data_IF_620370954485
#
_entry.id   IF_620370954485
#
_cell.length_a   1.000
_cell.length_b   1.000
_cell.length_c   1.000
_cell.angle_alpha   90.00
_cell.angle_beta   90.00
_cell.angle_gamma   90.00
#
_symmetry.space_group_name_H-M   'P 1'
#
loop_
_entity.id
_entity.type
_entity.pdbx_description
1 polymer ?
#
# COMPACT_ATOMS: atom_id res chain seq x y z
N UNK A 1 43.31 -26.55 -47.41
CA UNK A 1 43.49 -27.68 -46.36
C UNK A 1 41.63 -28.27 -46.77
N UNK A 2 40.90 -29.30 -47.05
CA UNK A 2 39.60 -29.28 -46.95
C UNK A 2 39.39 -30.47 -45.85
N UNK A 3 38.54 -29.76 -45.06
CA UNK A 3 37.24 -31.08 -44.05
C UNK A 3 36.12 -30.31 -44.04
N UNK A 4 35.04 -30.73 -45.22
CA UNK A 4 33.80 -31.95 -44.65
C UNK A 4 32.60 -31.19 -43.66
N UNK A 5 32.05 -31.32 -44.54
CA UNK A 5 30.42 -31.20 -44.18
C UNK A 5 29.52 -32.38 -42.91
N UNK A 6 29.22 -32.24 -41.95
CA UNK A 6 28.15 -32.79 -41.29
C UNK A 6 26.99 -32.05 -41.27
N UNK A 7 26.30 -32.86 -41.56
CA UNK A 7 24.15 -31.77 -41.58
C UNK A 7 23.39 -32.82 -40.47
N UNK A 8 23.11 -32.64 -39.44
CA UNK A 8 22.09 -33.30 -38.69
C UNK A 8 20.75 -31.63 -38.27
N UNK A 9 19.75 -31.65 -39.40
CA UNK A 9 18.55 -32.01 -39.34
C UNK A 9 18.11 -32.43 -37.76
N UNK A 10 17.09 -31.54 -37.92
CA UNK A 10 15.88 -30.73 -36.75
C UNK A 10 14.83 -32.24 -36.48
N UNK A 11 14.47 -32.80 -35.19
CA UNK A 11 13.02 -31.90 -34.78
C UNK A 11 12.93 -30.99 -33.61
N UNK A 12 11.97 -29.91 -32.96
CA UNK A 12 11.16 -29.30 -33.67
C UNK A 12 9.71 -30.72 -33.67
N UNK A 13 9.25 -30.70 -32.74
CA UNK A 13 7.99 -31.89 -32.13
C UNK A 13 8.39 -32.30 -30.76
N UNK A 14 7.81 -30.81 -29.85
CA UNK A 14 7.30 -31.10 -28.65
C UNK A 14 6.31 -30.06 -28.09
N UNK A 15 5.49 -29.62 -28.08
CA UNK A 15 4.21 -28.72 -28.62
C UNK A 15 3.11 -28.50 -28.74
N UNK A 16 2.84 -29.46 -29.08
CA UNK A 16 1.18 -30.37 -29.13
C UNK A 16 0.42 -31.17 -28.14
N UNK A 17 0.92 -31.23 -26.81
CA UNK A 17 0.15 -32.27 -25.82
C UNK A 17 -0.42 -32.22 -24.93
N UNK A 18 -0.95 -30.53 -24.45
CA UNK A 18 -1.87 -30.06 -23.20
C UNK A 18 -2.74 -29.14 -23.16
N UNK A 19 -3.37 -29.51 -24.36
CA UNK A 19 -4.80 -29.20 -24.81
C UNK A 19 -5.70 -29.38 -24.57
N UNK A 20 -5.88 -30.53 -23.22
CA UNK A 20 -7.06 -31.42 -22.89
C UNK A 20 -7.73 -30.45 -22.04
N UNK A 21 -8.55 -29.66 -22.22
CA UNK A 21 -9.55 -28.50 -21.80
C UNK A 21 -11.01 -29.43 -21.60
N UNK A 22 -11.44 -29.85 -21.02
CA UNK A 22 -12.65 -30.08 -20.52
C UNK A 22 -13.80 -29.39 -21.10
N UNK A 23 -14.37 -29.25 -22.73
CA UNK A 23 -15.33 -28.90 -23.21
C UNK A 23 -16.13 -29.70 -22.50
N UNK A 24 -17.05 -29.07 -21.36
CA UNK A 24 -18.12 -29.69 -20.51
C UNK A 24 -19.01 -28.57 -21.39
N UNK A 25 -20.04 -29.10 -22.54
CA UNK A 25 -21.26 -27.99 -22.81
C UNK A 25 -22.36 -28.51 -21.80
N UNK A 26 -22.34 -27.66 -21.13
CA UNK A 26 -23.27 -26.98 -20.15
C UNK A 26 -24.58 -26.42 -21.31
N UNK A 27 -25.76 -26.68 -21.04
CA UNK A 27 -26.93 -26.06 -22.15
C UNK A 27 -27.38 -25.83 -21.08
N UNK A 28 -26.21 -24.63 -20.56
CA UNK A 28 -27.31 -23.71 -19.84
C UNK A 28 -27.74 -22.47 -20.60
N UNK A 29 -29.16 -22.67 -20.19
CA UNK A 29 -30.27 -21.53 -20.97
C UNK A 29 -29.78 -19.84 -20.02
N UNK A 30 -29.81 -19.34 -21.44
CA UNK A 30 -29.53 -18.41 -20.15
C UNK A 30 -31.05 -17.82 -19.44
N UNK A 31 -30.32 -17.78 -18.19
CA UNK A 31 -31.35 -17.26 -16.73
C UNK A 31 -30.70 -15.75 -16.52
N UNK A 32 -32.18 -15.06 -17.21
CA UNK A 32 -32.15 -13.97 -17.56
C UNK A 32 -32.28 -13.63 -15.74
N UNK A 33 -31.25 -13.19 -15.03
CA UNK A 33 -31.02 -12.69 -14.36
C UNK A 33 -30.83 -11.53 -14.41
N UNK A 34 -32.01 -10.64 -14.12
CA UNK A 34 -32.06 -8.96 -14.04
C UNK A 34 -31.03 -8.53 -13.10
N UNK A 35 -29.65 -8.22 -13.46
CA UNK A 35 -29.02 -7.72 -12.49
C UNK A 35 -29.38 -6.18 -12.40
N UNK A 36 -29.20 -6.19 -10.72
CA UNK A 36 -29.99 -4.84 -10.38
C UNK A 36 -29.02 -3.38 -10.72
N UNK A 37 -29.45 -2.88 -11.67
CA UNK A 37 -28.87 -2.13 -12.40
C UNK A 37 -28.55 -0.10 -11.58
N UNK A 38 -29.22 -0.02 -9.69
CA UNK A 38 -29.12 1.17 -9.33
C UNK A 38 -28.46 0.28 -8.20
N UNK A 39 -27.92 0.83 -6.94
CA UNK A 39 -27.60 0.80 -5.53
C UNK A 39 -28.16 1.74 -4.82
N UNK A 40 -28.68 1.08 -3.67
CA UNK A 40 -29.73 1.87 -2.76
C UNK A 40 -29.15 1.57 -1.87
N UNK A 41 -29.02 2.63 -0.75
CA UNK A 41 -28.76 2.10 0.64
C UNK A 41 -29.85 1.94 1.43
N UNK A 42 -29.34 0.45 2.70
CA UNK A 42 -30.39 -0.15 2.75
C UNK A 42 -30.36 1.30 4.32
N UNK A 43 -31.67 1.03 5.10
CA UNK A 43 -32.36 1.55 5.74
C UNK A 43 -33.22 0.81 6.38
N UNK A 44 -33.41 0.75 8.00
CA UNK A 44 -33.97 -0.21 8.95
C UNK A 44 -35.27 -0.10 9.02
N UNK A 45 -35.86 -0.85 8.67
CA UNK A 45 -37.56 -1.23 8.18
C UNK A 45 -38.08 0.01 7.03
N UNK A 46 -37.60 -0.14 6.11
CA UNK A 46 -37.47 0.34 4.99
C UNK A 46 -37.17 -0.56 3.79
N UNK A 47 -38.24 -1.46 3.21
CA UNK A 47 -38.08 -1.91 2.18
C UNK A 47 -37.08 -1.40 1.07
N UNK A 48 -36.74 -1.99 -0.29
CA UNK A 48 -35.36 -1.78 -1.08
C UNK A 48 -36.38 -2.06 -2.26
N UNK A 49 -36.55 -0.87 -2.73
CA UNK A 49 -37.39 -0.55 -4.40
C UNK A 49 -36.77 -2.10 -4.93
N UNK A 50 -37.86 -2.42 -6.06
CA UNK A 50 -37.57 -3.45 -6.89
C UNK A 50 -36.38 -2.89 -8.12
N UNK A 51 -35.50 -4.16 -8.37
CA UNK A 51 -34.34 -3.82 -8.64
C UNK A 51 -33.24 -3.35 -8.74
N UNK A 52 -33.46 -2.80 -7.55
CA UNK A 52 -32.02 -2.15 -6.57
C UNK A 52 -31.22 -3.19 -5.95
N UNK A 53 -29.66 -3.19 -5.89
CA UNK A 53 -28.81 -3.73 -5.16
C UNK A 53 -29.04 -3.06 -3.79
N UNK A 54 -29.04 -3.50 -2.40
CA UNK A 54 -28.81 -2.84 -1.40
C UNK A 54 -27.24 -2.88 -1.24
N UNK A 55 -26.59 -1.64 -0.17
CA UNK A 55 -25.56 -1.57 0.34
C UNK A 55 -25.99 -0.97 1.42
N UNK A 56 -25.05 -0.99 2.60
CA UNK A 56 -24.80 -0.12 3.79
C UNK A 56 -23.92 0.30 3.80
N UNK A 57 -24.10 1.88 3.91
CA UNK A 57 -23.03 2.98 3.89
C UNK A 57 -22.32 2.99 4.59
N UNK A 58 -22.50 2.91 6.06
CA UNK A 58 -21.47 2.73 6.73
C UNK A 58 -20.34 1.65 6.41
N UNK A 59 -21.28 0.74 6.36
CA UNK A 59 -19.54 -0.52 6.11
C UNK A 59 -18.93 -0.11 5.03
N UNK A 60 -19.54 0.44 3.83
CA UNK A 60 -19.28 0.96 2.57
C UNK A 60 -18.06 2.01 2.54
N UNK A 61 -18.83 2.71 3.65
CA UNK A 61 -17.41 4.07 3.91
C UNK A 61 -16.32 3.27 4.89
N UNK A 62 -16.48 2.51 6.10
CA UNK A 62 -15.49 1.46 6.68
C UNK A 62 -14.69 0.86 5.69
N UNK A 63 -14.83 0.50 4.93
CA UNK A 63 -13.99 -0.63 3.66
C UNK A 63 -13.23 0.67 2.90
N UNK A 64 -13.85 1.68 2.95
CA UNK A 64 -12.92 2.89 2.00
C UNK A 64 -12.16 3.32 3.12
N UNK A 65 -11.96 3.41 4.68
CA UNK A 65 -11.10 3.88 5.55
C UNK A 65 -10.37 2.84 5.61
N UNK A 66 -10.39 1.49 5.41
CA UNK A 66 -9.35 0.84 5.66
C UNK A 66 -7.91 0.89 4.85
N UNK A 67 -8.04 1.24 4.27
CA UNK A 67 -6.50 1.12 3.25
C UNK A 67 -5.43 2.11 4.07
N UNK A 68 -6.16 3.00 5.01
CA UNK A 68 -5.09 4.07 5.97
C UNK A 68 -4.79 3.49 6.86
N UNK A 69 -5.77 2.43 7.24
CA UNK A 69 -5.22 1.08 8.57
C UNK A 69 -3.94 0.69 8.72
N UNK A 70 -3.45 1.05 9.54
CA UNK A 70 -2.18 0.74 9.70
C UNK A 70 -2.12 -0.90 10.76
N UNK A 71 -1.37 -1.89 10.16
CA UNK A 71 -1.13 -3.36 10.16
C UNK A 71 -0.54 -3.34 11.63
N UNK A 72 -0.93 -4.81 12.93
CA UNK A 72 -0.32 -4.95 14.01
C UNK A 72 1.25 -4.62 13.72
N UNK A 73 1.65 -3.91 14.78
CA UNK A 73 3.12 -4.11 14.82
C UNK A 73 3.75 -5.34 15.67
N UNK A 74 4.02 -6.38 15.71
CA UNK A 74 5.39 -7.25 16.77
C UNK A 74 5.93 -6.37 17.49
N UNK A 75 6.25 -7.51 18.26
CA UNK A 75 7.21 -6.64 19.96
C UNK A 75 8.81 -6.35 19.19
N UNK A 76 9.05 -7.15 18.53
CA UNK A 76 10.31 -7.24 18.15
C UNK A 76 10.56 -6.22 17.17
N UNK A 77 9.70 -5.96 15.85
CA UNK A 77 9.67 -4.70 15.45
C UNK A 77 9.42 -3.05 16.11
N UNK A 78 7.99 -3.12 16.80
CA UNK A 78 8.41 -1.94 18.10
C UNK A 78 9.88 -1.87 18.83
N UNK A 79 10.17 -3.03 19.25
CA UNK A 79 11.33 -2.13 19.96
C UNK A 79 12.85 -2.26 19.23
N UNK A 80 12.72 -2.61 17.98
CA UNK A 80 13.89 -1.87 16.61
C UNK A 80 13.69 -0.67 16.17
N UNK A 81 12.07 -0.54 16.01
CA UNK A 81 11.95 1.02 14.92
C UNK A 81 11.81 2.04 16.45
N UNK A 82 11.33 1.54 17.76
CA UNK A 82 11.96 2.69 19.04
C UNK A 82 13.00 2.96 19.38
N UNK A 83 14.06 2.52 18.46
CA UNK A 83 15.38 2.96 19.19
C UNK A 83 15.86 4.10 17.79
N UNK A 84 15.13 4.41 16.59
CA UNK A 84 15.38 5.66 15.87
C UNK A 84 14.82 6.49 16.11
N UNK A 85 13.78 6.33 16.89
CA UNK A 85 12.43 8.07 18.07
C UNK A 85 13.53 8.96 18.09
N UNK A 86 14.47 8.37 19.54
CA UNK A 86 15.25 9.42 19.68
C UNK A 86 16.17 10.27 18.64
N UNK A 87 16.81 9.41 18.42
CA UNK A 87 18.06 10.18 16.89
C UNK A 87 16.77 11.05 16.31
N UNK A 88 15.69 10.47 15.28
CA UNK A 88 14.56 11.27 14.59
C UNK A 88 14.49 12.64 15.13
N UNK A 89 13.71 12.34 16.19
CA UNK A 89 13.30 13.51 17.12
C UNK A 89 14.06 14.24 17.06
N UNK A 90 15.20 14.32 17.26
CA UNK A 90 16.48 15.24 17.59
C UNK A 90 17.05 15.80 15.96
N UNK A 91 17.10 15.27 15.01
CA UNK A 91 17.14 15.91 13.87
C UNK A 91 16.42 16.60 13.16
N UNK A 92 15.46 16.24 13.35
CA UNK A 92 13.96 16.93 13.21
C UNK A 92 13.64 18.03 13.48
N UNK A 93 13.90 18.44 14.83
CA UNK A 93 13.45 19.26 15.87
C UNK A 93 14.58 20.48 15.68
N UNK A 94 16.37 19.84 15.25
CA UNK A 94 16.72 20.78 14.73
C UNK A 94 16.92 21.30 14.06
N UNK A 95 15.94 20.65 12.78
CA UNK A 95 16.06 21.00 11.25
C UNK A 95 14.76 22.31 11.94
N UNK A 96 13.56 22.20 11.82
CA UNK A 96 12.33 22.65 12.54
C UNK A 96 12.86 24.55 12.94
N UNK A 97 14.01 24.30 14.10
CA UNK A 97 14.15 25.39 14.57
C UNK A 97 15.37 26.09 13.79
N UNK A 98 15.48 26.08 13.02
CA UNK A 98 16.68 26.06 11.81
C UNK A 98 15.84 27.28 11.20
N UNK A 99 16.55 28.59 10.85
CA UNK A 99 16.19 29.75 10.43
C UNK A 99 15.45 29.38 8.81
N UNK A 100 14.64 29.62 8.18
CA UNK A 100 14.35 29.47 6.56
C UNK A 100 13.14 28.20 6.04
N UNK A 101 12.50 27.54 7.45
CA UNK A 101 11.89 26.78 7.32
C UNK A 101 11.97 25.34 6.69
N UNK A 102 11.09 24.34 6.28
CA UNK A 102 11.81 23.07 6.24
C UNK A 102 11.41 22.93 4.98
N UNK A 103 12.03 21.92 4.06
CA UNK A 103 11.34 21.08 3.00
C UNK A 103 11.10 19.77 3.05
N UNK A 104 10.61 18.60 1.72
CA UNK A 104 10.28 17.64 2.12
C UNK A 104 12.00 16.93 1.30
N UNK A 105 12.92 17.61 0.89
CA UNK A 105 14.23 16.93 1.08
C UNK A 105 15.08 17.60 2.20
N UNK A 106 14.64 18.72 3.58
CA UNK A 106 15.59 18.28 4.25
C UNK A 106 14.96 17.50 5.22
N UNK A 107 13.95 17.52 5.20
CA UNK A 107 13.40 15.97 6.23
C UNK A 107 14.05 14.71 5.82
N UNK A 108 14.10 14.45 5.04
CA UNK A 108 14.27 13.46 4.40
C UNK A 108 16.27 13.36 4.30
N UNK A 109 16.53 14.22 4.11
CA UNK A 109 17.77 14.32 4.45
C UNK A 109 18.46 14.19 6.36
N UNK A 110 17.58 14.94 7.24
CA UNK A 110 17.75 14.69 8.18
C UNK A 110 17.54 13.13 8.83
N UNK A 111 16.19 12.56 8.12
CA UNK A 111 15.88 11.10 8.23
C UNK A 111 16.87 10.50 8.06
N UNK A 112 17.68 10.84 7.00
CA UNK A 112 18.82 9.54 6.49
C UNK A 112 19.35 9.62 7.18
N UNK A 113 20.19 10.59 7.52
CA UNK A 113 21.51 11.11 8.82
C UNK A 113 20.91 10.52 10.51
N UNK A 114 20.07 10.61 10.51
CA UNK A 114 19.40 9.28 11.72
C UNK A 114 19.33 8.28 11.86
N UNK A 115 19.36 7.43 10.38
CA UNK A 115 20.03 6.61 10.24
C UNK A 115 18.54 5.00 9.78
N UNK A 116 17.77 6.35 8.82
CA UNK A 116 16.14 5.93 8.55
C UNK A 116 16.42 5.27 7.21
N UNK A 117 15.89 4.57 6.94
CA UNK A 117 15.58 3.53 5.35
C UNK A 117 14.30 3.80 4.64
N UNK A 118 14.00 3.89 3.17
CA UNK A 118 12.67 3.75 2.72
C UNK A 118 12.16 4.93 2.95
N UNK A 119 13.11 6.13 2.81
CA UNK A 119 12.41 7.43 3.46
C UNK A 119 11.21 7.83 2.12
N UNK A 120 9.83 8.20 2.79
CA UNK A 120 8.90 8.50 1.62
C UNK A 120 8.27 9.87 2.91
N UNK A 121 8.74 11.07 2.33
CA UNK A 121 8.10 12.59 2.55
C UNK A 121 6.59 12.68 1.89
N UNK A 122 6.01 13.97 2.66
CA UNK A 122 4.99 14.66 1.33
C UNK A 122 4.36 16.24 2.23
N UNK A 123 4.88 16.64 1.61
CA UNK A 123 4.25 18.52 1.93
C UNK A 123 2.68 18.85 1.94
N UNK A 124 2.60 19.22 3.74
CA UNK A 124 1.10 19.11 3.70
C UNK A 124 0.97 20.59 3.83
N UNK A 125 -0.24 20.71 4.36
CA UNK A 125 -0.79 22.14 4.85
C UNK A 125 -0.15 23.00 6.09
N UNK A 126 1.47 23.40 5.18
CA UNK A 126 2.08 24.21 6.37
C UNK A 126 2.68 22.95 7.05
N UNK A 127 2.98 21.72 7.00
CA UNK A 127 3.33 20.59 7.26
C UNK A 127 4.54 19.97 6.31
N UNK A 128 5.15 19.24 7.03
CA UNK A 128 5.68 17.65 6.06
C UNK A 128 6.04 16.68 6.73
N UNK A 129 4.99 15.70 6.57
CA UNK A 129 4.78 14.01 6.83
C UNK A 129 5.66 13.51 6.58
N UNK A 130 6.15 12.31 6.85
CA UNK A 130 7.13 11.40 6.60
C UNK A 130 6.92 10.12 7.06
N UNK A 131 7.18 9.28 6.71
CA UNK A 131 7.31 7.99 6.91
C UNK A 131 8.87 6.89 6.61
N UNK A 132 9.23 5.88 7.64
CA UNK A 132 10.43 5.60 7.56
C UNK A 132 10.31 3.74 7.32
N UNK A 133 10.45 2.96 6.98
CA UNK A 133 10.74 1.54 7.24
C UNK A 133 11.80 1.46 8.46
N UNK A 134 11.04 0.21 8.99
CA UNK A 134 11.67 -0.38 10.47
C UNK A 134 12.68 -1.30 9.90
N UNK A 135 13.58 -1.07 10.41
CA UNK A 135 14.96 -2.28 9.91
C UNK A 135 14.32 -3.38 10.30
N UNK A 136 13.58 -3.98 11.08
CA UNK A 136 13.05 -5.02 10.80
C UNK A 136 11.46 -5.24 10.19
N UNK A 137 10.69 -4.15 10.04
CA UNK A 137 9.26 -4.32 9.19
C UNK A 137 8.55 -3.11 10.03
N UNK A 138 7.29 -2.69 9.89
CA UNK A 138 6.47 -1.79 10.10
C UNK A 138 7.56 -0.48 9.92
N UNK A 139 7.09 0.85 10.34
CA UNK A 139 7.10 2.11 9.75
C UNK A 139 8.00 2.70 11.21
N UNK A 140 8.63 3.67 10.93
CA UNK A 140 8.41 5.37 12.05
C UNK A 140 8.07 6.16 10.88
N UNK A 141 6.63 7.13 11.45
CA UNK A 141 6.37 8.14 10.91
C UNK A 141 5.74 9.46 11.80
N UNK A 142 5.75 10.45 10.68
CA UNK A 142 5.02 11.36 11.82
C UNK A 142 5.01 12.99 11.19
N UNK A 143 4.93 13.90 11.17
CA UNK A 143 5.21 14.93 10.89
C UNK A 143 6.36 16.04 11.42
N UNK A 144 6.29 16.93 10.98
CA UNK A 144 7.13 18.20 11.09
C UNK A 144 6.30 19.04 10.62
N UNK A 145 5.90 19.63 11.92
CA UNK A 145 5.11 21.54 12.37
C UNK A 145 5.72 22.41 12.49
N UNK A 146 5.01 23.53 11.99
CA UNK A 146 6.10 24.84 12.41
C UNK A 146 6.36 24.64 14.43
N UNK A 147 5.60 24.10 15.37
CA UNK A 147 5.45 24.41 16.34
C UNK A 147 5.91 23.35 17.43
N UNK A 148 5.76 22.15 16.28
CA UNK A 148 5.83 20.46 17.17
C UNK A 148 6.66 19.55 15.76
N UNK A 149 7.70 18.57 16.04
CA UNK A 149 7.73 17.61 15.91
C UNK A 149 6.87 15.97 16.54
N UNK A 150 6.56 15.14 15.43
CA UNK A 150 5.95 13.90 16.04
C UNK A 150 6.57 12.81 15.32
N UNK A 151 7.18 12.11 16.30
CA UNK A 151 6.99 10.79 15.77
C UNK A 151 6.59 9.13 16.53
N UNK A 152 6.04 8.80 15.71
CA UNK A 152 5.45 7.40 15.96
C UNK A 152 5.74 6.30 15.40
N UNK A 153 5.84 5.43 16.15
CA UNK A 153 6.36 3.85 15.65
C UNK A 153 5.14 2.80 15.01
N UNK A 154 4.81 2.26 14.11
CA UNK A 154 3.59 1.24 13.68
C UNK A 154 3.76 0.61 12.76
N UNK A 155 2.62 -0.34 12.57
CA UNK A 155 2.76 -1.24 11.24
C UNK A 155 3.21 -0.78 9.52
N UNK A 156 3.09 -0.77 8.79
CA UNK A 156 2.70 -0.19 7.75
C UNK A 156 1.48 -0.81 7.02
N UNK A 157 0.64 0.77 6.80
CA UNK A 157 -0.86 0.38 6.06
C UNK A 157 -1.07 -0.43 5.39
N UNK A 158 -2.90 -0.41 5.38
CA UNK A 158 -2.87 -1.56 3.86
C UNK A 158 -2.46 -1.25 2.58
N UNK A 159 -1.93 -0.18 2.24
CA UNK A 159 -1.90 0.06 1.16
C UNK A 159 -0.10 -0.07 1.18
N UNK A 160 0.31 -0.82 2.22
CA UNK A 160 2.07 -1.37 2.11
C UNK A 160 2.79 0.02 2.42
N UNK A 161 2.39 0.80 2.37
CA UNK A 161 3.53 2.16 2.65
C UNK A 161 3.72 2.38 4.19
N UNK A 162 4.54 3.46 4.24
CA UNK A 162 4.12 3.99 5.89
C UNK A 162 3.83 5.56 5.78
N UNK A 163 3.32 6.08 4.75
CA UNK A 163 2.55 7.01 3.85
C UNK A 163 0.98 6.73 3.30
N UNK A 164 0.00 7.27 3.67
CA UNK A 164 -1.11 6.70 2.57
C UNK A 164 -0.64 7.74 0.76
N UNK A 165 -0.93 6.32 -0.05
CA UNK A 165 -1.17 6.83 -1.07
C UNK A 165 -1.16 8.15 -1.75
N UNK A 166 -1.35 9.05 -2.87
CA UNK A 166 -2.04 9.94 -3.49
C UNK A 166 -2.89 10.17 -4.46
#
# INVERSE_FOLDING_TARGET
MAVRRSVLLVPLLALLALTAGCAVTLDAAPSASASPTAACPEQDGVPLPEGCAGYDPDAAMAQNDMYRQRLALGAEAQAANERLVGPITLALEELRTADGGFTEDDVRAALAEAGAAAIQTRTGAGDVLFGAAGPVGGCVYGAVEAERVTVEVGGIIMDGGCLPAQ
#
